data_IF_917511013860
#
_entry.id   IF_917511013860
#
_cell.length_a   1.000
_cell.length_b   1.000
_cell.length_c   1.000
_cell.angle_alpha   90.00
_cell.angle_beta   90.00
_cell.angle_gamma   90.00
#
_symmetry.space_group_name_H-M   'P 1'
#
loop_
_entity.id
_entity.type
_entity.pdbx_description
1 polymer ?
#
# COMPACT_ATOMS: atom_id res chain seq x y z
N UNK A 1 13.66 12.31 -12.09
CA UNK A 1 12.79 11.14 -11.19
C UNK A 1 11.86 10.52 -12.21
N UNK A 2 11.58 9.52 -12.69
CA UNK A 2 10.72 9.14 -13.65
C UNK A 2 9.05 9.25 -12.70
N UNK A 3 8.22 9.97 -13.38
CA UNK A 3 6.95 9.61 -12.89
C UNK A 3 6.19 8.52 -13.40
N UNK A 4 6.84 7.53 -13.00
CA UNK A 4 5.64 6.03 -13.19
C UNK A 4 4.85 6.16 -12.07
N UNK A 5 3.78 6.00 -12.26
CA UNK A 5 2.36 5.54 -11.82
C UNK A 5 1.60 4.23 -12.28
N UNK A 6 0.88 3.46 -11.61
CA UNK A 6 0.82 3.11 -10.05
C UNK A 6 2.41 2.81 -9.40
N UNK A 7 2.92 3.16 -8.26
CA UNK A 7 4.05 2.14 -7.20
C UNK A 7 2.77 1.32 -6.83
N UNK A 8 3.76 -0.14 -6.86
CA UNK A 8 3.14 -1.29 -5.74
C UNK A 8 3.43 -1.15 -4.44
N UNK A 9 2.89 -0.89 -3.56
CA UNK A 9 2.43 -0.97 -1.89
C UNK A 9 3.14 -2.44 -1.73
N UNK A 10 4.20 -2.87 -0.06
CA UNK A 10 4.67 -3.79 0.19
C UNK A 10 4.31 -3.15 1.84
N UNK A 11 3.90 -3.91 2.43
CA UNK A 11 3.39 -2.79 4.17
C UNK A 11 4.24 -4.13 4.60
N UNK A 12 5.19 -3.92 5.89
CA UNK A 12 5.86 -4.68 6.80
C UNK A 12 5.22 -4.47 8.01
N UNK A 13 4.95 -3.62 8.55
CA UNK A 13 4.67 -3.45 9.77
C UNK A 13 3.38 -2.32 9.92
N UNK A 14 2.55 -2.38 10.67
CA UNK A 14 1.51 -1.58 10.84
C UNK A 14 1.17 -1.96 12.60
N UNK A 15 0.35 -0.83 12.76
CA UNK A 15 0.38 -0.79 14.33
C UNK A 15 -1.39 -0.72 14.65
N UNK A 16 -2.14 -0.92 13.45
CA UNK A 16 -3.63 -1.22 13.95
C UNK A 16 -3.76 -2.57 14.50
N UNK A 17 -4.34 -2.43 15.71
CA UNK A 17 -4.88 -3.81 16.04
C UNK A 17 -5.90 -4.39 15.79
N UNK A 18 -5.93 -5.62 15.79
CA UNK A 18 -7.25 -6.44 15.72
C UNK A 18 -8.58 -6.01 16.07
N UNK A 19 -8.46 -5.52 16.79
CA UNK A 19 -10.00 -5.07 17.34
C UNK A 19 -10.03 -3.59 16.62
N UNK A 20 -9.49 -2.68 16.40
CA UNK A 20 -9.13 -1.87 15.46
C UNK A 20 -10.17 -2.09 14.10
N UNK A 21 -9.56 -2.90 13.67
CA UNK A 21 -9.38 -3.41 11.96
C UNK A 21 -11.05 -4.14 11.87
N UNK A 22 -11.78 -4.82 13.31
CA UNK A 22 -12.64 -5.26 13.14
C UNK A 22 -13.70 -4.37 13.32
N UNK A 23 -13.76 -3.33 13.68
CA UNK A 23 -14.41 -1.80 13.98
C UNK A 23 -14.66 -1.50 12.88
N UNK A 24 -13.29 -1.15 11.93
CA UNK A 24 -13.18 -0.60 10.62
C UNK A 24 -13.93 -1.20 9.38
N UNK A 25 -13.38 -2.78 9.89
CA UNK A 25 -14.88 -3.97 8.99
C UNK A 25 -16.11 -3.77 8.74
N UNK A 26 -16.78 -3.92 9.82
CA UNK A 26 -18.17 -3.75 10.53
C UNK A 26 -18.41 -2.50 9.96
N UNK A 27 -18.07 -1.39 9.60
CA UNK A 27 -18.56 -0.17 9.59
C UNK A 27 -18.45 -0.15 7.75
N UNK A 28 -17.89 -0.54 7.21
CA UNK A 28 -17.43 -0.54 5.67
C UNK A 28 -18.25 -0.65 5.04
N UNK A 29 -18.56 -0.39 3.95
CA UNK A 29 -20.11 -0.37 2.74
C UNK A 29 -20.82 0.51 3.75
N UNK A 30 -21.32 1.72 4.41
CA UNK A 30 -21.77 2.63 4.86
C UNK A 30 -21.58 3.43 4.47
N UNK A 31 -21.68 4.23 3.38
CA UNK A 31 -21.01 5.54 3.30
C UNK A 31 -21.47 6.77 3.83
N UNK A 32 -21.10 7.94 4.24
CA UNK A 32 -20.67 8.65 5.47
C UNK A 32 -20.81 10.31 4.70
N UNK A 33 -21.53 11.05 4.95
CA UNK A 33 -21.45 12.22 4.54
C UNK A 33 -20.68 12.81 4.41
N UNK A 34 -19.45 12.96 5.32
CA UNK A 34 -18.55 13.50 5.71
C UNK A 34 -17.56 13.49 4.40
N UNK A 35 -16.89 11.96 4.02
CA UNK A 35 -16.71 11.80 3.11
C UNK A 35 -16.76 11.67 1.75
N UNK A 36 -17.49 12.35 1.33
CA UNK A 36 -18.25 12.80 0.34
C UNK A 36 -16.60 12.93 -1.05
N UNK A 37 -16.03 13.66 -0.22
CA UNK A 37 -15.16 14.55 -0.98
C UNK A 37 -13.56 13.74 -1.30
N UNK A 38 -13.55 12.62 -0.23
CA UNK A 38 -12.73 11.28 -0.49
C UNK A 38 -12.89 10.23 -1.41
N UNK A 39 -14.24 10.11 -1.31
CA UNK A 39 -15.33 9.20 -2.22
C UNK A 39 -15.00 9.50 -3.53
N UNK A 40 -15.09 11.05 -4.23
CA UNK A 40 -15.12 12.09 -5.19
C UNK A 40 -13.19 11.55 -5.73
N UNK A 41 -12.28 12.13 -4.55
CA UNK A 41 -10.92 11.63 -5.16
C UNK A 41 -10.84 10.09 -5.27
N UNK A 42 -10.93 9.61 -4.44
CA UNK A 42 -10.30 8.41 -4.82
C UNK A 42 -11.59 7.85 -6.26
N UNK A 43 -12.59 8.12 -6.24
CA UNK A 43 -12.89 7.53 -7.76
C UNK A 43 -12.11 8.15 -8.99
N UNK A 44 -11.96 9.66 -9.13
CA UNK A 44 -10.97 10.01 -10.12
C UNK A 44 -9.50 9.41 -10.18
N UNK A 45 -8.97 8.99 -9.19
CA UNK A 45 -7.74 8.04 -9.32
C UNK A 45 -7.54 6.75 -9.69
N UNK A 46 -8.46 5.93 -9.17
CA UNK A 46 -9.20 5.38 -9.71
C UNK A 46 -9.63 5.12 -11.74
N UNK A 47 -9.98 5.78 -11.76
CA UNK A 47 -10.30 6.28 -13.26
C UNK A 47 -8.64 6.74 -14.08
N UNK A 48 -8.22 6.96 -13.23
CA UNK A 48 -6.96 8.00 -14.03
C UNK A 48 -5.96 7.11 -13.84
N UNK A 49 -5.93 5.61 -13.01
CA UNK A 49 -4.85 5.07 -12.55
C UNK A 49 -3.98 5.32 -11.73
N UNK A 50 -4.09 6.49 -11.17
CA UNK A 50 -3.31 7.11 -10.07
C UNK A 50 -3.00 6.05 -8.84
N UNK A 51 -4.20 4.96 -8.64
CA UNK A 51 -4.71 4.03 -7.55
C UNK A 51 -4.69 2.96 -8.48
N UNK A 52 -3.99 1.75 -8.39
CA UNK A 52 -4.54 0.49 -9.26
C UNK A 52 -4.86 -0.63 -8.11
N UNK A 53 -5.77 -1.59 -8.71
CA UNK A 53 -6.68 -3.00 -8.29
C UNK A 53 -5.21 -3.39 -7.48
N UNK A 54 -4.29 -4.10 -8.66
CA UNK A 54 -2.91 -4.58 -8.26
C UNK A 54 -2.26 -3.82 -7.03
N UNK A 55 -2.14 -3.08 -7.35
CA UNK A 55 -1.22 -2.05 -6.00
C UNK A 55 -1.55 -2.96 -4.36
N UNK A 56 -3.05 -2.15 -4.74
CA UNK A 56 -4.26 -2.70 -3.50
C UNK A 56 -4.26 -4.11 -3.30
N UNK A 57 -4.37 -4.98 -4.08
CA UNK A 57 -4.35 -6.59 -4.00
C UNK A 57 -3.06 -7.02 -3.06
N UNK A 58 -1.88 -6.28 -3.50
CA UNK A 58 -0.68 -6.64 -2.89
C UNK A 58 -0.32 -6.27 -1.84
N UNK A 59 -1.33 -5.47 -0.93
CA UNK A 59 -1.34 -5.53 -0.01
C UNK A 59 -2.03 -6.27 1.38
N UNK A 60 -2.68 -7.14 0.20
CA UNK A 60 -3.69 -8.31 0.91
C UNK A 60 -2.56 -9.43 1.44
N UNK A 61 -1.36 -9.80 0.51
CA UNK A 61 -0.33 -11.05 0.65
C UNK A 61 0.29 -10.68 1.86
N UNK A 62 0.10 -9.91 2.29
CA UNK A 62 1.29 -9.17 3.79
C UNK A 62 0.43 -8.96 4.95
N UNK A 63 -0.56 -9.50 5.17
CA UNK A 63 -1.56 -8.96 6.50
C UNK A 63 -2.00 -10.85 7.22
N UNK A 64 -1.35 -10.45 8.08
CA UNK A 64 -2.04 -11.87 9.38
C UNK A 64 -3.45 -11.85 9.69
N UNK A 65 -3.79 -10.26 9.99
CA UNK A 65 -5.54 -9.96 10.36
C UNK A 65 -6.47 -10.69 9.52
N UNK A 66 -7.38 -12.01 10.08
CA UNK A 66 -8.44 -12.09 9.34
C UNK A 66 -9.38 -11.01 9.33
N UNK A 67 -9.69 -10.10 10.45
CA UNK A 67 -10.84 -8.94 9.57
C UNK A 67 -10.27 -8.22 8.39
N UNK A 68 -8.81 -7.29 8.06
CA UNK A 68 -8.38 -7.36 7.03
C UNK A 68 -8.84 -7.73 5.73
N UNK A 69 -8.51 -9.45 5.70
CA UNK A 69 -8.58 -10.44 5.00
C UNK A 69 -9.89 -10.36 4.49
N UNK A 70 -11.09 -10.38 5.63
CA UNK A 70 -12.31 -10.21 5.33
C UNK A 70 -12.90 -9.38 4.48
N UNK A 71 -12.44 -7.98 4.88
CA UNK A 71 -12.83 -6.71 4.37
C UNK A 71 -12.68 -6.71 2.74
N UNK A 72 -10.93 -7.27 2.62
CA UNK A 72 -10.02 -7.64 1.37
C UNK A 72 -11.43 -8.50 0.65
N UNK A 73 -11.78 -9.32 1.15
CA UNK A 73 -12.26 -10.25 0.50
C UNK A 73 -14.07 -9.82 0.15
N UNK A 74 -14.71 -8.69 0.66
CA UNK A 74 -15.66 -7.87 0.15
C UNK A 74 -15.04 -6.79 -0.68
N UNK A 75 -13.77 -5.78 -0.82
CA UNK A 75 -13.22 -5.26 -1.62
C UNK A 75 -12.71 -5.90 -2.87
N UNK A 76 -12.49 -7.09 -3.06
CA UNK A 76 -11.91 -8.29 -4.23
C UNK A 76 -13.46 -8.21 -5.09
N UNK A 77 -14.42 -8.68 -4.29
CA UNK A 77 -15.94 -9.20 -5.18
C UNK A 77 -16.27 -7.84 -5.51
N UNK A 78 -16.46 -6.66 -4.68
CA UNK A 78 -16.40 -5.20 -5.51
C UNK A 78 -15.86 -4.93 -7.05
N UNK A 79 -14.70 -5.32 -6.29
CA UNK A 79 -13.70 -4.60 -7.28
C UNK A 79 -13.35 -5.35 -9.15
N UNK A 80 -14.01 -6.42 -9.26
CA UNK A 80 -14.16 -6.77 -10.38
C UNK A 80 -15.02 -6.37 -11.43
N UNK A 81 -15.74 -5.04 -11.21
CA UNK A 81 -16.16 -4.08 -11.85
C UNK A 81 -15.52 -2.87 -11.38
N UNK A 82 -15.68 -1.70 -12.04
CA UNK A 82 -15.30 -0.37 -11.84
C UNK A 82 -16.15 -0.08 -10.74
N UNK A 83 -15.58 0.64 -9.53
CA UNK A 83 -16.23 0.61 -7.91
C UNK A 83 -16.55 2.07 -8.53
N UNK A 84 -18.11 2.06 -8.91
CA UNK A 84 -18.49 3.48 -9.07
C UNK A 84 -19.89 3.93 -7.62
N UNK A 85 -20.13 2.64 -7.22
CA UNK A 85 -21.26 3.12 -6.22
C UNK A 85 -20.48 3.52 -4.65
N UNK A 86 -21.19 4.38 -4.24
CA UNK A 86 -20.49 4.92 -3.13
C UNK A 86 -20.25 3.50 -1.57
N UNK A 87 -21.36 2.62 -1.50
CA UNK A 87 -20.57 1.67 -0.99
C UNK A 87 -19.73 0.79 -1.08
N UNK A 88 -18.90 0.75 -2.55
CA UNK A 88 -17.57 0.34 -3.15
C UNK A 88 -16.46 1.17 -2.75
N UNK A 89 -16.95 2.44 -2.83
CA UNK A 89 -15.81 3.48 -2.70
C UNK A 89 -15.63 3.78 -0.93
N UNK A 90 -16.43 3.31 -0.31
CA UNK A 90 -16.62 3.58 1.28
C UNK A 90 -15.91 1.97 1.50
N UNK A 91 -15.53 1.08 0.97
CA UNK A 91 -15.35 -0.35 1.81
C UNK A 91 -13.69 -0.23 1.21
N UNK A 92 -13.98 0.16 -0.33
CA UNK A 92 -12.33 0.78 -0.54
C UNK A 92 -11.16 1.52 0.75
N UNK A 93 -12.21 2.93 0.56
CA UNK A 93 -11.59 3.91 1.37
C UNK A 93 -11.00 3.16 2.74
N UNK A 94 -12.08 2.51 3.49
CA UNK A 94 -12.10 1.96 4.69
C UNK A 94 -10.61 1.04 4.63
N UNK A 95 -10.88 0.23 3.54
CA UNK A 95 -9.65 -0.76 3.61
C UNK A 95 -8.17 0.06 3.26
N UNK A 96 -8.10 0.59 2.67
CA UNK A 96 -6.41 1.50 2.20
C UNK A 96 -6.35 2.90 3.95
N UNK A 97 -7.41 2.80 4.20
CA UNK A 97 -7.03 3.13 6.03
C UNK A 97 -7.21 2.71 7.22
N UNK A 98 -7.09 0.83 6.87
CA UNK A 98 -6.89 0.34 7.74
C UNK A 98 -4.89 0.28 8.98
N UNK A 99 -4.07 0.53 7.76
CA UNK A 99 -3.24 0.25 8.27
C UNK A 99 -2.36 1.62 8.72
N UNK A 100 -2.58 1.84 9.75
CA UNK A 100 -1.45 3.09 10.91
C UNK A 100 -0.31 2.54 10.08
N UNK A 101 0.87 2.85 8.78
CA UNK A 101 1.36 1.81 8.28
C UNK A 101 3.07 2.47 9.21
N UNK A 102 3.56 1.51 9.89
CA UNK A 102 5.13 2.07 10.37
C UNK A 102 6.25 1.68 9.70
N UNK A 103 6.05 0.59 9.16
CA UNK A 103 7.30 0.76 7.84
C UNK A 103 6.78 -0.37 6.93
N UNK A 104 7.44 -0.01 5.73
CA UNK A 104 6.69 -0.74 4.10
C UNK A 104 8.18 -0.58 2.72
N UNK A 105 7.52 -0.83 1.75
CA UNK A 105 7.99 -0.56 0.49
C UNK A 105 7.27 0.12 -0.73
N UNK A 106 7.70 1.07 -1.44
CA UNK A 106 6.79 1.20 -2.32
C UNK A 106 8.09 1.09 -3.55
N UNK A 107 7.60 0.18 -5.04
CA UNK A 107 8.24 -0.33 -5.63
C UNK A 107 7.65 0.44 -7.10
N UNK A 108 8.26 0.64 -7.94
CA UNK A 108 8.17 0.80 -8.97
C UNK A 108 8.15 -0.44 -10.43
N UNK A 109 7.31 -0.49 -10.66
CA UNK A 109 7.62 -1.70 -11.48
C UNK A 109 8.08 -1.52 -12.61
N UNK A 110 7.85 -0.27 -13.54
CA UNK A 110 8.45 -0.12 -14.90
C UNK A 110 10.04 -0.07 -14.90
N UNK A 111 10.60 0.97 -13.99
CA UNK A 111 12.38 1.22 -13.87
C UNK A 111 12.55 0.29 -13.07
N UNK A 112 12.08 -0.48 -11.57
CA UNK A 112 12.51 -1.51 -10.62
C UNK A 112 13.14 -0.65 -9.59
N UNK A 113 12.73 0.62 -9.41
CA UNK A 113 12.97 1.57 -8.20
C UNK A 113 11.97 1.21 -6.76
N UNK A 114 12.98 1.13 -6.03
CA UNK A 114 12.26 0.72 -4.70
C UNK A 114 12.33 1.82 -3.79
N UNK A 115 11.62 2.07 -2.96
CA UNK A 115 12.17 3.43 -2.37
C UNK A 115 11.35 2.48 -0.67
N UNK A 116 12.07 2.91 0.65
CA UNK A 116 11.69 2.78 2.15
C UNK A 116 10.65 3.43 2.34
N UNK A 117 10.05 2.54 3.15
CA UNK A 117 8.93 3.60 4.19
C UNK A 117 9.22 3.43 5.46
N UNK A 118 9.45 4.58 6.30
CA UNK A 118 10.40 4.32 8.13
C UNK A 118 11.80 3.73 8.20
N UNK A 119 12.31 4.16 7.06
CA UNK A 119 13.88 3.87 7.01
C UNK A 119 14.55 4.74 8.02
N UNK A 120 14.25 6.56 7.92
CA UNK A 120 14.75 7.41 8.50
C UNK A 120 14.14 7.18 9.14
N UNK A 121 12.20 8.10 8.69
CA UNK A 121 11.36 8.47 9.60
C UNK A 121 10.39 7.06 9.48
N UNK A 122 9.47 6.86 10.57
CA UNK A 122 8.39 5.97 10.77
C UNK A 122 7.27 6.54 9.87
N UNK A 123 6.82 5.61 9.55
CA UNK A 123 5.19 5.58 8.57
C UNK A 123 5.91 6.87 7.22
N UNK A 124 7.13 7.28 6.96
CA UNK A 124 6.96 8.15 5.78
C UNK A 124 8.07 7.79 5.10
N UNK A 125 7.85 7.59 3.53
CA UNK A 125 7.89 6.86 2.41
C UNK A 125 9.15 8.07 1.79
N UNK A 126 10.03 7.54 1.89
CA UNK A 126 11.60 8.16 1.36
C UNK A 126 11.85 8.27 -0.37
N UNK A 127 10.88 9.29 -0.93
CA UNK A 127 11.23 9.01 -2.44
C UNK A 127 11.95 9.91 -2.85
N UNK A 128 13.38 9.46 -2.78
CA UNK A 128 14.58 10.45 -2.77
C UNK A 128 15.21 10.08 -3.80
N UNK A 129 15.65 10.82 -5.19
CA UNK A 129 16.54 10.22 -6.04
C UNK A 129 18.05 9.51 -5.61
N UNK A 130 18.39 8.84 -6.70
CA UNK A 130 19.60 8.12 -6.22
C UNK A 130 20.31 8.04 -5.46
N UNK A 131 21.07 9.29 -6.19
CA UNK A 131 22.50 10.15 -5.64
C UNK A 131 21.96 10.74 -4.45
N UNK A 132 20.92 11.16 -4.34
CA UNK A 132 20.72 11.25 -2.44
C UNK A 132 20.55 10.35 -1.48
N UNK A 133 20.44 8.99 -1.59
CA UNK A 133 20.01 7.42 -0.95
C UNK A 133 21.67 6.78 -0.53
N UNK A 134 21.11 7.11 1.00
CA UNK A 134 22.64 6.31 1.57
C UNK A 134 22.32 4.46 1.74
N UNK A 135 23.37 4.44 0.61
CA UNK A 135 23.52 2.82 0.29
C UNK A 135 23.30 2.33 1.47
N UNK A 136 24.39 2.74 2.89
CA UNK A 136 24.30 1.75 3.78
C UNK A 136 22.88 1.25 4.41
N UNK A 137 22.11 2.39 4.84
CA UNK A 137 20.81 2.18 5.49
C UNK A 137 19.69 1.86 5.30
N UNK A 138 19.92 1.77 3.68
CA UNK A 138 19.41 1.27 2.61
C UNK A 138 19.10 -0.06 2.46
N UNK A 139 20.04 -0.74 2.68
CA UNK A 139 20.69 -1.87 2.65
C UNK A 139 20.53 -2.76 3.37
N UNK A 140 21.00 -2.25 4.23
CA UNK A 140 20.20 -2.56 6.23
C UNK A 140 18.75 -2.54 6.12
N UNK A 141 17.86 -1.74 6.00
CA UNK A 141 16.22 -1.66 5.70
C UNK A 141 16.63 -2.86 5.01
N UNK A 142 16.66 -3.15 4.20
CA UNK A 142 16.29 -3.95 3.03
C UNK A 142 16.62 -5.69 3.72
N UNK A 143 17.80 -5.40 4.25
CA UNK A 143 17.95 -6.90 4.76
C UNK A 143 17.40 -7.48 6.05
N UNK A 144 16.70 -6.11 6.87
CA UNK A 144 16.11 -6.71 7.77
C UNK A 144 14.46 -7.48 7.61
N UNK A 145 14.10 -6.73 6.31
CA UNK A 145 12.57 -7.25 5.58
C UNK A 145 12.86 -8.26 4.65
N UNK A 146 14.23 -9.16 4.28
CA UNK A 146 14.58 -9.95 3.08
C UNK A 146 13.57 -10.94 3.31
N UNK A 147 13.37 -11.78 4.60
CA UNK A 147 11.83 -12.77 4.75
C UNK A 147 10.59 -12.41 3.87
N UNK A 148 10.63 -11.41 3.56
CA UNK A 148 9.03 -10.71 3.06
C UNK A 148 9.18 -9.86 1.86
N UNK A 149 10.36 -9.03 1.67
CA UNK A 149 10.66 -8.18 0.31
C UNK A 149 10.51 -9.75 -0.75
N UNK A 150 9.96 -9.06 -1.97
CA UNK A 150 9.51 -9.91 -2.99
C UNK A 150 11.17 -10.15 -3.62
N UNK A 151 11.52 -11.44 -4.22
CA UNK A 151 12.54 -12.13 -5.04
C UNK A 151 12.85 -10.29 -6.03
N UNK A 152 11.99 -10.53 -6.78
CA UNK A 152 12.36 -9.50 -7.74
C UNK A 152 13.09 -7.98 -7.21
N UNK A 153 12.75 -7.48 -6.15
CA UNK A 153 13.31 -6.46 -5.57
C UNK A 153 14.33 -6.59 -5.33
N UNK A 154 14.81 -7.82 -4.28
CA UNK A 154 16.08 -8.21 -3.24
C UNK A 154 17.11 -8.31 -4.69
N UNK A 155 16.51 -8.78 -5.57
CA UNK A 155 17.89 -9.59 -7.44
C UNK A 155 17.98 -8.13 -7.50
N UNK A 156 17.02 -7.75 -8.62
CA UNK A 156 17.32 -6.56 -9.15
C UNK A 156 16.91 -5.60 -9.08
N UNK A 157 16.52 -4.81 -7.65
CA UNK A 157 16.15 -3.85 -7.27
C UNK A 157 16.92 -2.69 -7.51
N UNK A 158 16.42 -1.32 -7.36
CA UNK A 158 17.42 -0.26 -7.83
C UNK A 158 17.22 0.72 -7.01
N UNK A 159 17.72 1.97 -6.56
CA UNK A 159 19.60 1.90 -6.82
C UNK A 159 20.08 0.51 -6.63
N UNK A 160 19.88 0.15 -5.40
CA UNK A 160 20.55 -0.67 -4.25
C UNK A 160 20.00 -2.18 -4.41
N UNK A 161 20.31 -3.22 -4.40
CA UNK A 161 20.13 -4.75 -4.40
C UNK A 161 20.86 -5.49 -3.09
N UNK A 162 20.33 -6.80 -2.68
CA UNK A 162 21.13 -7.73 -1.89
C UNK A 162 21.93 -8.34 -2.95
N UNK A 163 22.74 -8.63 -2.27
CA UNK A 163 24.28 -9.57 -2.99
C UNK A 163 23.84 -11.21 -2.82
#
# INVERSE_FOLDING_TARGET
MDKHHPLEAYLYRWETSEAEIEKIAAEAGKPKKELEDKYRILRKQLRDGTISLPAIQAIKDLTESKAAKALLAKTSKHLQGKPESREDLDILYSYMNIPDLGEGLLFCPECGRWYPIGSAVESIPELMPDELRERERDLEWLGKWMGVVPDKIQKSGKPFKLE
#
